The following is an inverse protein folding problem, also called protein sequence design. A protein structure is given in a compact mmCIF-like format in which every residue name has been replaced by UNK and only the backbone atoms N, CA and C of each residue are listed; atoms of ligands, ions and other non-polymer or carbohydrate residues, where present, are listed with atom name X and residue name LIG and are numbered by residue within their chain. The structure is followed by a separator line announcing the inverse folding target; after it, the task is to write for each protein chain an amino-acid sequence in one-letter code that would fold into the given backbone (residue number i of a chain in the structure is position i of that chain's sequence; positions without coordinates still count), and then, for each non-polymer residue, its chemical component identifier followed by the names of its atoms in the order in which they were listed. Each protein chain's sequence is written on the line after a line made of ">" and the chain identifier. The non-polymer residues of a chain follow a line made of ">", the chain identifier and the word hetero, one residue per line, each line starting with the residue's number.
data_IF_365617713517
#
_entry.id   IF_365617713517
#
_cell.length_a   1.000
_cell.length_b   1.000
_cell.length_c   1.000
_cell.angle_alpha   90.00
_cell.angle_beta   90.00
_cell.angle_gamma   90.00
#
_symmetry.space_group_name_H-M   'P 1'
#
loop_
_entity.id
_entity.type
_entity.pdbx_description
1 polymer ?
#
# COMPACT_ATOMS: atom_id res chain seq x y z
N UNK A 1 30.31 -10.10 -6.85
CA UNK A 1 29.18 -9.82 -5.95
C UNK A 1 28.12 -8.75 -6.17
N UNK A 2 26.61 -8.78 -5.96
CA UNK A 2 25.70 -7.76 -6.25
C UNK A 2 26.39 -7.26 -4.89
N UNK A 3 26.14 -5.52 -4.92
CA UNK A 3 26.06 -4.67 -4.01
C UNK A 3 24.65 -4.80 -3.39
N UNK A 4 24.41 -4.91 -2.13
CA UNK A 4 23.17 -4.63 -1.31
C UNK A 4 22.98 -3.39 -1.30
N UNK A 5 21.99 -2.91 -2.13
CA UNK A 5 21.44 -1.43 -2.02
C UNK A 5 20.17 -1.29 -0.41
N UNK A 6 21.29 -0.94 0.45
CA UNK A 6 20.75 -0.06 1.79
C UNK A 6 19.50 0.31 1.17
N UNK A 7 18.18 0.02 2.06
CA UNK A 7 16.94 0.79 1.82
C UNK A 7 17.56 2.43 2.74
N UNK A 8 17.02 3.37 1.53
CA UNK A 8 16.99 4.48 1.83
C UNK A 8 15.94 5.20 2.89
N UNK A 9 15.84 6.47 3.11
CA UNK A 9 14.63 7.29 3.41
C UNK A 9 13.96 7.31 2.60
N UNK A 10 13.88 7.61 1.39
CA UNK A 10 13.06 7.36 0.38
C UNK A 10 12.26 5.89 0.05
N UNK A 11 12.91 5.05 0.39
CA UNK A 11 12.16 3.75 0.78
C UNK A 11 10.97 3.82 1.81
N UNK A 12 11.10 4.35 2.94
CA UNK A 12 10.64 4.65 3.91
C UNK A 12 9.08 6.37 3.46
N UNK A 13 9.76 6.38 2.94
CA UNK A 13 8.41 7.63 2.41
C UNK A 13 6.96 7.63 2.44
N UNK A 14 6.84 6.24 1.48
CA UNK A 14 5.25 6.24 1.43
C UNK A 14 4.65 5.34 2.86
N UNK A 15 5.60 5.53 4.02
CA UNK A 15 5.06 5.09 5.13
C UNK A 15 4.15 6.14 5.96
N UNK A 16 4.60 7.77 5.66
CA UNK A 16 4.78 8.90 5.52
C UNK A 16 3.08 9.56 4.84
N UNK A 17 3.00 9.09 3.79
CA UNK A 17 1.99 8.81 2.63
C UNK A 17 0.56 8.08 3.28
N UNK A 18 0.91 6.98 3.87
CA UNK A 18 0.08 6.00 4.18
C UNK A 18 -0.44 6.73 5.80
N UNK A 19 0.27 7.38 6.39
CA UNK A 19 -0.24 7.66 7.66
C UNK A 19 -1.00 9.18 7.21
N UNK A 20 -0.55 9.75 6.33
CA UNK A 20 -1.66 10.81 5.59
C UNK A 20 -3.26 10.32 4.80
N UNK A 21 -3.00 9.57 4.58
CA UNK A 21 -3.88 8.94 3.83
C UNK A 21 -5.08 8.21 4.85
N UNK A 22 -4.35 7.52 5.88
CA UNK A 22 -5.45 7.29 6.83
C UNK A 22 -5.72 8.09 7.64
N UNK A 23 -5.10 9.75 8.37
CA UNK A 23 -5.98 10.41 8.86
C UNK A 23 -6.91 10.97 7.65
N UNK A 24 -6.58 11.26 6.42
CA UNK A 24 -7.62 12.09 5.47
C UNK A 24 -8.97 10.82 5.50
N UNK A 25 -8.66 9.51 5.57
CA UNK A 25 -10.22 8.60 5.34
C UNK A 25 -10.94 8.71 7.01
N UNK A 26 -10.24 8.50 8.07
CA UNK A 26 -10.81 9.05 9.12
C UNK A 26 -11.28 10.19 9.44
N UNK A 27 -10.93 11.40 8.69
CA UNK A 27 -11.66 13.18 8.93
C UNK A 27 -12.61 12.46 7.60
N UNK A 28 -12.73 11.97 7.00
CA UNK A 28 -13.86 11.86 6.16
C UNK A 28 -15.18 10.94 6.66
N UNK A 29 -14.51 10.06 7.20
CA UNK A 29 -15.86 9.04 7.82
C UNK A 29 -16.34 10.11 9.22
N UNK A 30 -15.40 10.61 9.90
CA UNK A 30 -16.31 11.44 10.95
C UNK A 30 -17.03 12.69 10.29
N UNK A 31 -16.73 13.77 8.88
CA UNK A 31 -17.41 14.31 8.62
C UNK A 31 -18.89 13.63 7.89
N UNK A 32 -18.77 12.40 7.48
CA UNK A 32 -20.11 11.53 7.22
C UNK A 32 -20.33 10.55 7.76
N UNK A 33 -20.72 10.74 9.06
CA UNK A 33 -20.88 9.02 9.59
C UNK A 33 -21.81 8.40 8.64
N UNK A 34 -22.92 8.98 8.29
CA UNK A 34 -24.03 7.90 7.25
C UNK A 34 -23.35 7.33 6.04
N UNK A 35 -22.12 7.89 5.81
CA UNK A 35 -21.61 7.32 4.74
C UNK A 35 -20.47 6.41 4.96
N UNK A 36 -19.98 6.20 6.67
CA UNK A 36 -19.17 6.04 7.29
C UNK A 36 -19.38 4.20 6.51
N UNK A 37 -19.84 3.72 6.25
CA UNK A 37 -19.87 2.13 7.04
C UNK A 37 -19.65 1.74 5.07
N UNK A 38 -19.93 2.56 4.59
CA UNK A 38 -19.88 2.14 2.83
C UNK A 38 -18.22 2.33 2.19
N UNK A 39 -18.31 3.87 3.01
CA UNK A 39 -16.78 4.08 3.11
C UNK A 39 -15.59 2.95 3.65
N UNK A 40 -16.11 2.62 4.25
CA UNK A 40 -15.28 1.68 5.05
C UNK A 40 -14.88 -0.08 5.01
N UNK A 41 -16.08 -0.29 3.51
CA UNK A 41 -16.24 -1.54 3.03
C UNK A 41 -15.28 -1.31 1.70
N UNK A 42 -15.24 0.05 1.39
CA UNK A 42 -14.67 0.19 0.32
C UNK A 42 -13.36 0.45 0.59
N UNK A 43 -12.71 0.65 1.36
CA UNK A 43 -11.03 0.65 1.55
C UNK A 43 -11.25 -0.85 1.92
N UNK A 44 -11.54 -1.84 2.90
CA UNK A 44 -11.41 -2.97 3.15
C UNK A 44 -10.99 -3.72 1.90
N UNK A 45 -12.05 -3.31 0.96
CA UNK A 45 -11.98 -4.11 -0.35
C UNK A 45 -10.84 -4.13 -0.98
N UNK A 46 -9.89 -2.47 -1.38
CA UNK A 46 -9.28 -1.86 -1.51
C UNK A 46 -7.77 -2.57 -0.94
N UNK A 47 -7.63 -2.87 0.52
CA UNK A 47 -6.93 -3.21 1.46
C UNK A 47 -6.50 -5.42 0.86
N UNK A 48 -7.40 -5.86 0.75
CA UNK A 48 -8.01 -7.38 0.52
C UNK A 48 -7.05 -7.49 -0.97
N UNK A 49 -7.50 -6.39 -2.15
CA UNK A 49 -7.43 -6.56 -3.29
C UNK A 49 -5.76 -6.33 -3.48
N UNK A 50 -5.62 -5.28 -2.62
CA UNK A 50 -3.49 -4.83 -2.93
C UNK A 50 -3.37 -6.14 -2.26
N UNK A 51 -3.59 -6.74 -0.75
CA UNK A 51 -2.81 -7.72 -0.35
C UNK A 51 -2.74 -8.83 -1.50
N UNK A 52 -3.95 -9.44 -1.72
CA UNK A 52 -3.82 -10.52 -2.40
C UNK A 52 -3.19 -10.55 -4.42
N UNK A 53 -2.65 -9.11 -4.73
CA UNK A 53 -2.07 -9.15 -5.96
C UNK A 53 -0.45 -9.27 -5.27
N UNK A 54 -0.81 -8.60 -3.90
CA UNK A 54 0.52 -8.71 -3.27
C UNK A 54 1.42 -10.43 -3.19
N UNK A 55 0.70 -11.21 -2.65
CA UNK A 55 0.30 -12.55 -2.03
C UNK A 55 1.02 -13.34 -3.59
N UNK A 56 0.02 -13.22 -4.60
CA UNK A 56 0.61 -14.01 -6.44
C UNK A 56 1.82 -13.35 -6.60
N UNK A 57 2.28 -12.12 -6.46
CA UNK A 57 3.42 -11.80 -7.36
C UNK A 57 4.81 -12.36 -6.10
N UNK A 58 4.55 -12.39 -4.85
CA UNK A 58 5.57 -12.87 -4.39
C UNK A 58 5.75 -14.67 -4.20
N UNK A 59 4.27 -14.95 -4.47
CA UNK A 59 4.04 -16.39 -4.87
C UNK A 59 5.10 -16.78 -5.88
N UNK A 60 4.95 -16.09 -7.20
CA UNK A 60 5.61 -15.93 -7.92
C UNK A 60 7.47 -15.42 -8.26
N UNK A 61 7.50 -14.69 -7.27
CA UNK A 61 8.71 -14.60 -6.76
C UNK A 61 9.81 -15.45 -6.17
N UNK A 62 8.63 -16.08 -5.91
CA UNK A 62 9.81 -17.30 -4.87
C UNK A 62 9.67 -18.40 -5.58
N UNK A 63 8.72 -18.65 -6.58
CA UNK A 63 8.85 -20.19 -7.52
C UNK A 63 10.11 -19.65 -8.55
N UNK A 64 10.21 -18.85 -8.66
CA UNK A 64 11.44 -18.02 -9.43
C UNK A 64 12.46 -17.78 -8.78
N UNK A 65 12.78 -18.57 -7.44
CA UNK A 65 13.88 -18.63 -6.97
C UNK A 65 14.92 -17.07 -6.30
N UNK A 66 13.94 -16.49 -6.14
CA UNK A 66 14.45 -14.86 -5.51
C UNK A 66 14.56 -14.80 -4.43
N UNK A 67 15.58 -14.16 -3.97
CA UNK A 67 15.97 -13.30 -2.94
C UNK A 67 15.10 -13.63 -1.74
N UNK A 68 14.68 -13.12 -0.39
CA UNK A 68 13.97 -12.93 0.41
C UNK A 68 13.50 -11.34 0.18
N UNK A 69 14.19 -10.58 0.30
CA UNK A 69 14.64 -9.20 -0.67
C UNK A 69 13.61 -8.79 -1.48
N UNK A 70 13.91 -9.87 -2.32
CA UNK A 70 12.96 -9.35 -3.54
C UNK A 70 11.34 -9.75 -3.66
N UNK A 71 11.63 -10.96 -2.80
CA UNK A 71 9.90 -11.43 -2.39
C UNK A 71 9.16 -10.74 -1.91
N UNK A 72 9.95 -9.86 -0.55
CA UNK A 72 8.94 -8.77 0.01
C UNK A 72 8.80 -7.67 -0.41
N UNK A 73 10.04 -7.30 -1.57
CA UNK A 73 9.49 -6.10 -2.57
C UNK A 73 8.85 -6.25 -3.44
N UNK A 74 8.40 -7.69 -4.01
CA UNK A 74 7.36 -7.80 -4.96
C UNK A 74 5.58 -8.25 -3.89
N UNK A 75 6.02 -8.49 -2.65
CA UNK A 75 4.58 -8.33 -2.44
C UNK A 75 3.92 -6.99 -1.72
N UNK A 76 4.92 -5.76 -1.17
CA UNK A 76 4.75 -4.59 -0.83
C UNK A 76 4.26 -3.45 -1.81
N UNK A 77 5.08 -4.26 -3.13
CA UNK A 77 5.03 -3.17 -4.24
C UNK A 77 3.34 -2.94 -4.60
N UNK A 78 2.25 -3.43 -4.40
CA UNK A 78 1.14 -3.25 -4.67
C UNK A 78 0.84 -2.44 -3.57
N UNK A 79 0.74 -2.49 -2.36
CA UNK A 79 0.32 -1.71 -1.55
C UNK A 79 1.03 -0.31 -1.60
N UNK A 80 2.17 -0.13 -1.76
CA UNK A 80 2.88 1.17 -2.24
C UNK A 80 2.45 1.89 -2.70
N UNK A 81 1.81 1.12 -4.12
CA UNK A 81 1.26 1.96 -5.14
C UNK A 81 -0.20 2.50 -4.66
N UNK A 82 -0.84 1.86 -4.10
CA UNK A 82 -2.43 2.27 -3.63
C UNK A 82 -2.14 3.14 -2.52
N UNK A 83 -0.88 3.26 -1.86
CA UNK A 83 -1.37 4.05 -0.85
C UNK A 83 -0.62 5.24 -1.83
N UNK A 84 -0.31 5.70 -2.54
CA UNK A 84 0.43 7.01 -3.79
C UNK A 84 -0.97 7.32 -4.48
N UNK A 85 -1.59 6.47 -4.76
CA UNK A 85 -2.66 6.89 -5.82
C UNK A 85 -3.53 7.22 -5.32
N UNK A 86 -4.01 7.12 -3.43
CA UNK A 86 -4.68 7.37 -2.75
C UNK A 86 -4.68 8.98 -2.30
N UNK A 87 -2.97 8.82 -2.17
CA UNK A 87 -2.19 10.22 -1.86
C UNK A 87 -2.61 11.10 -2.61
N UNK A 88 -2.23 10.87 -3.96
CA UNK A 88 -3.02 11.32 -5.04
C UNK A 88 -4.15 12.10 -5.13
N UNK A 89 -4.94 10.94 -4.85
CA UNK A 89 -6.94 11.36 -5.00
C UNK A 89 -6.67 12.42 -4.38
N UNK A 90 -6.42 12.31 -2.96
CA UNK A 90 -6.95 13.42 -1.98
C UNK A 90 -6.23 14.54 -2.31
N UNK A 91 -4.66 15.06 -2.56
CA UNK A 91 -4.21 15.71 -2.74
C UNK A 91 -5.25 16.53 -4.13
N UNK A 92 -5.92 16.18 -5.04
CA UNK A 92 -6.67 16.83 -5.88
C UNK A 92 -8.27 16.94 -5.66
N UNK A 93 -8.56 16.40 -5.02
CA UNK A 93 -10.02 16.85 -4.20
C UNK A 93 -11.24 16.05 -4.77
#
# INVERSE_FOLDING_TARGET
>A
MPRRKRPTAASYAWLAEAGWVFAMHSAQIWANPAKAGTRLATLAAEKQRAFGEGAVKAGLAAMRGASPQAISEAALKPVRRRVRANAKKIRQG
#
